data_IF_743260779065
#
_entry.id   IF_743260779065
#
_cell.length_a   1.000
_cell.length_b   1.000
_cell.length_c   1.000
_cell.angle_alpha   90.00
_cell.angle_beta   90.00
_cell.angle_gamma   90.00
#
_symmetry.space_group_name_H-M   'P 1'
#
loop_
_entity.id
_entity.type
_entity.pdbx_description
1 polymer ?
#
# COMPACT_ATOMS: atom_id res chain seq x y z
N UNK A 1 -12.62 5.51 -4.87
CA UNK A 1 -11.67 4.01 -5.10
C UNK A 1 -10.96 5.00 -6.81
N UNK A 2 -9.34 4.16 -6.76
CA UNK A 2 -8.72 4.50 -7.92
C UNK A 2 -9.07 4.33 -9.20
N UNK A 3 -9.04 4.88 -10.17
CA UNK A 3 -9.75 4.53 -11.52
C UNK A 3 -8.37 3.59 -12.31
N UNK A 4 -7.39 3.57 -11.95
CA UNK A 4 -6.14 3.10 -12.59
C UNK A 4 -5.33 1.93 -11.82
N UNK A 5 -5.66 0.94 -12.07
CA UNK A 5 -5.16 -0.42 -11.33
C UNK A 5 -3.74 -0.70 -11.93
N UNK A 6 -2.69 -0.75 -10.55
CA UNK A 6 -1.44 -1.35 -11.62
C UNK A 6 -1.56 -3.42 -11.92
N UNK A 7 -1.15 -3.29 -12.79
CA UNK A 7 -0.78 -4.85 -13.88
C UNK A 7 0.45 -5.39 -13.02
N UNK A 8 1.26 -5.34 -13.40
CA UNK A 8 2.43 -5.78 -13.62
C UNK A 8 3.37 -4.97 -14.35
N UNK A 9 4.62 -5.76 -13.83
CA UNK A 9 6.10 -4.68 -14.54
C UNK A 9 6.29 -5.86 -15.94
N UNK A 10 5.92 -5.08 -16.96
CA UNK A 10 7.22 -5.45 -17.94
C UNK A 10 7.90 -5.38 -18.98
N UNK A 11 8.42 -5.77 -18.72
CA UNK A 11 10.28 -5.41 -19.99
C UNK A 11 10.36 -4.11 -19.48
N UNK A 12 11.02 -3.86 -17.84
CA UNK A 12 10.91 -2.57 -17.19
C UNK A 12 10.08 -1.58 -17.33
N UNK A 13 8.95 -1.88 -17.74
CA UNK A 13 7.95 -0.71 -17.44
C UNK A 13 6.82 -1.01 -16.81
N UNK A 14 5.77 -0.44 -15.85
CA UNK A 14 4.85 -0.51 -15.45
C UNK A 14 3.42 -0.70 -15.91
N UNK A 15 2.72 -1.77 -15.71
CA UNK A 15 2.01 -1.83 -16.89
C UNK A 15 0.66 -1.38 -15.85
N UNK A 16 -0.71 -0.78 -16.35
CA UNK A 16 -1.40 -0.25 -15.73
C UNK A 16 -3.04 -0.66 -16.80
N UNK A 17 -3.78 -0.54 -15.90
CA UNK A 17 -5.22 -0.90 -16.79
C UNK A 17 -6.28 0.21 -15.99
N UNK A 18 -6.65 0.79 -16.57
CA UNK A 18 -7.72 2.01 -16.97
C UNK A 18 -9.10 1.62 -16.87
N UNK A 19 -9.55 1.35 -15.66
CA UNK A 19 -11.38 0.53 -15.39
C UNK A 19 -12.15 1.56 -16.10
N UNK A 20 -12.30 3.00 -16.17
CA UNK A 20 -13.63 3.77 -17.04
C UNK A 20 -13.19 3.65 -18.21
N UNK A 21 -12.08 3.57 -18.82
CA UNK A 21 -11.49 3.87 -20.45
C UNK A 21 -11.62 2.03 -20.94
N UNK A 22 -10.96 1.53 -19.71
CA UNK A 22 -10.68 -0.11 -20.79
C UNK A 22 -9.14 0.41 -21.42
N UNK A 23 -8.74 1.19 -21.44
CA UNK A 23 -7.17 1.14 -21.76
C UNK A 23 -5.93 0.86 -20.97
N UNK A 24 -4.94 0.03 -21.75
CA UNK A 24 -3.89 -0.64 -21.14
C UNK A 24 -3.14 0.53 -21.28
N UNK A 25 -2.27 0.89 -20.20
CA UNK A 25 -1.61 2.23 -20.29
C UNK A 25 -0.18 1.38 -19.37
N UNK A 26 0.99 2.35 -19.95
CA UNK A 26 2.66 1.74 -19.93
C UNK A 26 3.13 3.35 -19.15
N UNK A 27 3.79 3.09 -18.34
CA UNK A 27 5.50 4.06 -18.23
C UNK A 27 5.71 4.42 -19.34
N UNK A 28 6.02 5.80 -19.57
CA UNK A 28 6.94 5.85 -20.62
C UNK A 28 8.15 5.71 -20.51
N UNK A 29 8.65 5.18 -21.24
CA UNK A 29 10.29 4.53 -21.53
C UNK A 29 11.26 5.85 -20.77
N UNK A 30 11.24 5.79 -19.81
CA UNK A 30 12.58 7.00 -19.24
C UNK A 30 14.13 6.70 -19.24
N UNK A 31 14.17 7.48 -20.40
CA UNK A 31 15.75 7.44 -21.24
C UNK A 31 16.19 8.48 -19.95
N UNK A 32 16.03 9.46 -19.23
CA UNK A 32 15.54 10.54 -18.74
C UNK A 32 15.73 10.13 -16.85
N UNK A 33 17.36 10.72 -16.19
CA UNK A 33 17.47 10.47 -15.21
C UNK A 33 16.38 11.61 -14.47
N UNK A 34 16.15 11.30 -13.22
CA UNK A 34 15.10 11.58 -12.39
C UNK A 34 15.79 12.74 -11.74
N UNK A 35 16.84 13.39 -12.09
CA UNK A 35 17.56 14.99 -11.64
C UNK A 35 17.13 16.03 -11.53
N UNK A 36 16.19 16.19 -12.93
CA UNK A 36 16.50 17.94 -13.45
C UNK A 36 15.03 18.15 -13.11
N UNK A 37 13.40 18.16 -12.99
CA UNK A 37 12.66 18.70 -12.50
C UNK A 37 12.68 19.05 -10.97
N UNK A 38 12.97 18.37 -9.96
CA UNK A 38 12.67 18.45 -8.84
C UNK A 38 12.66 19.70 -7.63
N UNK A 39 13.31 20.53 -8.57
CA UNK A 39 13.57 22.32 -7.44
C UNK A 39 12.58 22.79 -7.16
N UNK A 40 11.51 22.73 -8.03
CA UNK A 40 10.76 24.38 -8.34
C UNK A 40 9.48 24.09 -7.17
N UNK A 41 9.11 22.96 -6.69
CA UNK A 41 8.00 23.16 -5.39
C UNK A 41 8.22 22.30 -4.51
N UNK A 42 9.40 22.62 -3.80
CA UNK A 42 10.16 22.24 -2.26
C UNK A 42 9.54 23.06 -1.02
N UNK A 43 8.99 24.02 -0.90
CA UNK A 43 8.41 24.71 0.14
C UNK A 43 7.56 24.30 0.80
N UNK A 44 6.69 23.10 0.30
CA UNK A 44 5.82 22.51 1.60
C UNK A 44 6.36 21.11 1.91
N UNK A 45 7.05 20.58 1.42
CA UNK A 45 7.23 18.77 1.52
C UNK A 45 8.44 18.85 3.14
N UNK A 46 9.36 19.64 3.07
CA UNK A 46 10.39 19.77 3.86
C UNK A 46 9.90 20.20 5.43
N UNK A 47 8.59 20.76 5.86
CA UNK A 47 8.15 20.52 7.08
C UNK A 47 7.99 19.04 7.23
N UNK A 48 7.12 18.42 6.45
CA UNK A 48 6.57 16.97 6.26
C UNK A 48 7.82 16.25 6.76
N UNK A 49 9.01 15.93 6.11
CA UNK A 49 10.10 14.95 5.75
C UNK A 49 10.62 15.45 7.57
N UNK A 50 10.85 17.00 7.96
CA UNK A 50 11.39 17.24 9.04
C UNK A 50 10.19 16.25 10.34
N UNK A 51 8.66 16.92 10.28
CA UNK A 51 8.38 15.98 11.21
C UNK A 51 8.44 14.68 11.27
N UNK A 52 8.77 13.86 9.93
CA UNK A 52 8.43 12.47 10.01
C UNK A 52 9.86 11.92 10.70
N UNK A 53 11.21 13.11 10.37
CA UNK A 53 12.52 12.55 10.94
C UNK A 53 12.72 12.51 12.38
N UNK A 54 12.00 13.73 12.86
CA UNK A 54 11.86 13.97 14.08
C UNK A 54 10.59 13.12 15.16
N UNK A 55 9.74 12.73 14.51
CA UNK A 55 8.56 10.88 14.81
C UNK A 55 9.88 9.90 14.56
N UNK A 56 10.42 9.67 14.17
CA UNK A 56 11.82 8.69 14.21
C UNK A 56 12.22 8.61 14.99
N UNK A 57 12.94 9.82 15.33
CA UNK A 57 14.23 9.73 16.56
C UNK A 57 13.28 9.57 17.68
N UNK A 58 12.52 10.45 17.96
CA UNK A 58 11.57 10.09 19.23
C UNK A 58 11.33 8.88 19.72
N UNK A 59 10.93 8.31 18.89
CA UNK A 59 10.73 6.52 18.39
C UNK A 59 11.60 5.92 19.14
N UNK A 60 12.66 6.09 18.31
CA UNK A 60 13.99 5.54 18.44
C UNK A 60 14.35 5.87 19.87
N UNK A 61 14.30 6.79 19.95
CA UNK A 61 14.69 7.66 21.79
C UNK A 61 14.06 6.81 22.64
N UNK A 62 13.05 6.83 22.39
CA UNK A 62 11.96 6.16 23.57
C UNK A 62 12.32 4.40 23.99
N UNK A 63 12.67 3.92 22.86
CA UNK A 63 13.20 2.74 22.86
C UNK A 63 14.69 2.31 23.56
N UNK A 64 15.53 3.22 23.02
CA UNK A 64 16.67 2.93 23.42
C UNK A 64 16.73 3.70 25.12
N UNK A 65 16.00 4.59 25.29
CA UNK A 65 16.08 4.77 27.10
C UNK A 65 15.40 3.67 27.58
N UNK A 66 14.01 2.51 27.01
CA UNK A 66 13.77 1.75 27.76
C UNK A 66 14.95 0.53 27.90
N UNK A 67 15.64 0.67 26.97
CA UNK A 67 17.05 -0.72 27.25
C UNK A 67 18.30 0.02 28.07
N UNK A 68 18.63 0.82 28.94
CA UNK A 68 19.36 1.81 29.65
C UNK A 68 18.67 1.77 30.80
N UNK A 69 17.47 2.46 31.05
CA UNK A 69 16.75 3.10 31.89
C UNK A 69 15.13 2.41 31.97
N UNK A 70 15.18 1.72 32.93
CA UNK A 70 13.47 1.02 32.50
C UNK A 70 12.43 2.22 33.28
N UNK A 71 10.97 2.13 32.70
CA UNK A 71 10.13 3.23 33.19
C UNK A 71 9.02 2.68 33.08
N UNK A 72 7.93 3.52 33.64
CA UNK A 72 6.66 2.87 33.99
C UNK A 72 5.85 3.38 32.55
N UNK A 73 4.72 2.95 32.04
CA UNK A 73 3.98 3.63 31.42
C UNK A 73 3.21 5.16 31.91
N UNK A 74 2.63 6.19 31.29
CA UNK A 74 1.97 6.90 31.95
C UNK A 74 0.92 7.32 30.40
N UNK A 75 -0.56 8.15 30.82
CA UNK A 75 -1.39 8.79 29.81
C UNK A 75 -0.95 9.39 29.04
N UNK A 76 -0.13 10.64 29.30
CA UNK A 76 0.55 11.24 28.75
C UNK A 76 1.79 10.95 27.41
N UNK A 77 1.86 9.27 27.26
CA UNK A 77 2.63 8.88 25.99
C UNK A 77 1.74 8.42 25.27
N UNK A 78 0.45 8.36 25.40
CA UNK A 78 -0.89 7.34 24.55
C UNK A 78 -0.65 8.77 23.63
N UNK A 79 -0.91 9.73 23.70
CA UNK A 79 -0.73 10.78 22.59
C UNK A 79 0.46 10.56 21.42
N UNK A 80 1.62 9.94 21.99
CA UNK A 80 2.68 9.47 21.39
C UNK A 80 2.78 8.48 20.45
N UNK A 81 2.31 7.90 21.22
CA UNK A 81 1.95 5.86 20.93
C UNK A 81 0.99 6.14 19.27
N UNK A 82 0.01 7.01 19.55
CA UNK A 82 -1.20 7.43 18.42
C UNK A 82 -0.17 8.00 17.42
N UNK A 83 0.38 8.88 17.36
CA UNK A 83 1.07 9.72 16.51
C UNK A 83 2.56 8.65 15.70
N UNK A 84 2.69 7.45 16.29
CA UNK A 84 3.53 6.30 15.60
C UNK A 84 2.37 5.33 14.87
N UNK A 85 1.48 4.63 15.57
CA UNK A 85 0.81 4.28 14.48
C UNK A 85 0.40 5.28 13.16
N UNK A 86 -0.58 6.30 13.42
CA UNK A 86 -0.62 6.86 12.23
C UNK A 86 0.63 7.45 11.50
N UNK A 87 1.92 7.24 11.80
CA UNK A 87 2.57 7.33 10.80
C UNK A 87 2.78 6.68 10.48
N UNK A 88 3.45 5.23 10.88
CA UNK A 88 3.84 3.84 10.05
C UNK A 88 2.38 3.99 8.85
N UNK A 89 0.91 4.02 9.83
CA UNK A 89 -0.04 3.75 8.88
C UNK A 89 -0.03 5.22 7.34
N UNK A 90 -0.09 5.86 7.62
CA UNK A 90 0.22 6.85 6.69
C UNK A 90 1.26 6.87 5.59
N UNK A 91 2.84 6.85 6.68
CA UNK A 91 4.19 6.01 5.66
C UNK A 91 3.59 4.97 4.60
N UNK A 92 2.91 4.24 5.29
CA UNK A 92 2.93 3.00 4.36
C UNK A 92 2.10 3.11 2.97
N UNK A 93 0.96 4.06 3.54
CA UNK A 93 -0.20 4.43 2.50
C UNK A 93 0.33 5.25 1.58
N UNK A 94 1.48 6.06 1.72
CA UNK A 94 2.11 6.90 1.11
C UNK A 94 3.20 6.48 0.00
N UNK A 95 3.85 5.76 0.76
CA UNK A 95 4.96 4.74 0.17
C UNK A 95 4.24 3.69 -0.85
N UNK A 96 3.26 2.93 -0.67
CA UNK A 96 2.74 2.65 -1.75
C UNK A 96 2.90 3.32 -2.77
N UNK A 97 1.89 4.36 -2.87
CA UNK A 97 1.39 5.01 -4.06
C UNK A 97 2.67 5.34 -4.77
N UNK A 98 3.77 5.69 -4.21
CA UNK A 98 5.24 6.49 -4.51
C UNK A 98 5.78 5.21 -4.98
N UNK A 99 5.92 4.04 -4.60
CA UNK A 99 6.26 2.70 -5.28
C UNK A 99 5.79 2.25 -6.32
N UNK A 100 4.56 2.06 -6.44
CA UNK A 100 3.41 1.94 -7.84
C UNK A 100 2.71 2.38 -8.25
N UNK A 101 2.49 3.76 -8.30
CA UNK A 101 1.65 5.18 -8.75
C UNK A 101 2.79 5.79 -8.91
N UNK A 102 4.48 6.35 -8.88
CA UNK A 102 4.82 7.03 -9.28
C UNK A 102 4.85 7.51 -10.99
N UNK A 103 5.13 6.05 -10.93
CA UNK A 103 4.93 6.42 -13.30
C UNK A 103 3.90 6.65 -13.20
N UNK A 104 2.37 6.63 -12.77
CA UNK A 104 1.38 6.22 -13.61
C UNK A 104 0.96 8.51 -13.88
N UNK A 105 1.88 8.76 -13.72
CA UNK A 105 1.62 10.63 -13.87
C UNK A 105 2.42 10.75 -15.68
N UNK A 106 3.13 9.90 -16.01
CA UNK A 106 2.93 10.04 -17.45
C UNK A 106 2.65 8.51 -17.93
N UNK A 107 1.60 8.24 -18.32
CA UNK A 107 0.89 6.79 -18.92
C UNK A 107 0.71 7.23 -20.64
N UNK A 108 1.49 6.34 -20.70
CA UNK A 108 1.10 6.08 -22.45
C UNK A 108 0.55 5.36 -23.33
N UNK A 109 -0.51 5.13 -24.00
CA UNK A 109 -1.15 3.24 -24.43
C UNK A 109 -0.41 2.09 -24.57
N UNK A 110 -0.41 1.43 -23.61
CA UNK A 110 0.36 -0.06 -23.96
C UNK A 110 0.06 -0.85 -25.49
N UNK A 111 0.74 -1.59 -25.46
CA UNK A 111 0.72 -3.07 -26.27
C UNK A 111 0.08 -3.94 -25.79
N UNK A 112 -0.40 -4.64 -26.76
CA UNK A 112 -0.82 -5.87 -25.87
C UNK A 112 0.08 -6.99 -25.59
N UNK A 113 1.29 -7.42 -26.29
CA UNK A 113 2.23 -7.87 -25.66
C UNK A 113 2.87 -7.34 -24.44
N UNK A 114 2.97 -6.25 -24.29
CA UNK A 114 3.41 -5.89 -22.88
C UNK A 114 2.55 -5.87 -21.65
N UNK A 115 1.11 -5.39 -22.55
CA UNK A 115 0.14 -6.48 -21.08
C UNK A 115 -0.05 -7.18 -20.68
N UNK A 116 0.40 -8.51 -21.68
CA UNK A 116 0.34 -9.67 -21.84
C UNK A 116 1.26 -9.92 -20.96
N UNK A 117 2.67 -9.71 -21.19
CA UNK A 117 3.76 -9.57 -20.11
C UNK A 117 3.52 -9.39 -18.87
N UNK A 118 3.54 -8.23 -18.32
CA UNK A 118 3.00 -7.68 -17.20
C UNK A 118 2.26 -8.99 -16.00
N UNK A 119 0.60 -9.67 -17.06
CA UNK A 119 0.31 -10.32 -16.24
C UNK A 119 0.69 -11.54 -16.09
N UNK A 120 1.39 -12.02 -16.93
CA UNK A 120 2.07 -13.20 -16.95
C UNK A 120 3.20 -13.76 -15.88
N UNK A 121 3.98 -12.22 -15.77
CA UNK A 121 5.07 -11.87 -14.83
C UNK A 121 4.80 -11.57 -13.06
N UNK A 122 3.30 -11.50 -13.37
CA UNK A 122 2.80 -10.98 -11.98
C UNK A 122 2.61 -12.32 -10.77
N UNK A 123 3.64 -12.05 -9.84
CA UNK A 123 3.42 -13.42 -8.77
C UNK A 123 2.07 -13.72 -8.30
N UNK A 124 0.97 -12.86 -8.30
CA UNK A 124 -0.34 -13.03 -8.13
C UNK A 124 -0.85 -13.84 -9.29
N UNK A 125 -0.49 -13.89 -10.47
CA UNK A 125 -1.12 -14.57 -11.40
C UNK A 125 -0.14 -15.87 -11.49
N UNK A 126 1.29 -15.72 -11.59
CA UNK A 126 2.06 -16.91 -11.89
C UNK A 126 1.93 -17.65 -10.40
N UNK A 127 1.60 -17.78 -9.35
CA UNK A 127 0.99 -18.62 -8.23
C UNK A 127 -0.39 -19.10 -8.73
N UNK A 128 -1.34 -19.02 -9.17
CA UNK A 128 -2.80 -18.78 -9.17
C UNK A 128 -2.66 -20.13 -10.10
N UNK A 129 -3.32 -21.69 -9.85
CA UNK A 129 -3.68 -23.16 -10.08
C UNK A 129 -3.70 -23.56 -11.37
N UNK A 130 -4.58 -22.46 -12.17
CA UNK A 130 -5.04 -22.45 -12.84
C UNK A 130 -5.06 -20.76 -13.88
N UNK A 131 -4.51 -20.72 -15.18
CA UNK A 131 -4.11 -19.37 -15.52
C UNK A 131 -5.36 -18.92 -16.59
N UNK A 132 -6.51 -19.43 -15.52
CA UNK A 132 -7.76 -18.67 -15.90
C UNK A 132 -8.69 -17.69 -14.92
N UNK A 133 -9.68 -16.76 -15.43
CA UNK A 133 -10.02 -15.64 -14.69
C UNK A 133 -11.26 -15.91 -14.18
N UNK A 134 -11.70 -16.86 -13.26
CA UNK A 134 -12.56 -17.61 -13.26
C UNK A 134 -13.83 -16.90 -12.72
N UNK A 135 -15.19 -17.01 -12.37
CA UNK A 135 -16.00 -16.32 -11.46
C UNK A 135 -15.76 -16.61 -9.89
N UNK A 136 -15.29 -18.40 -9.75
CA UNK A 136 -14.83 -18.62 -8.22
C UNK A 136 -13.73 -17.83 -7.55
N UNK A 137 -13.25 -17.39 -8.61
CA UNK A 137 -11.70 -16.50 -8.31
C UNK A 137 -11.97 -15.35 -7.32
N UNK A 138 -13.21 -14.90 -8.26
CA UNK A 138 -13.91 -13.44 -8.18
C UNK A 138 -14.55 -13.81 -6.74
N UNK A 139 -15.09 -15.11 -6.67
CA UNK A 139 -15.83 -15.03 -5.24
C UNK A 139 -15.28 -15.41 -3.96
N UNK A 140 -14.10 -16.26 -4.18
CA UNK A 140 -12.77 -16.36 -2.99
C UNK A 140 -12.21 -15.18 -2.84
N UNK A 141 -11.51 -14.00 -3.71
CA UNK A 141 -11.61 -12.92 -3.27
C UNK A 141 -12.22 -11.68 -2.67
N UNK A 142 -13.96 -12.17 -2.97
CA UNK A 142 -14.93 -11.74 -2.58
C UNK A 142 -14.68 -11.89 -0.57
N UNK A 143 -14.91 -12.82 -0.70
CA UNK A 143 -14.37 -13.79 0.70
C UNK A 143 -13.42 -13.00 1.52
N UNK A 144 -12.46 -13.60 1.11
CA UNK A 144 -10.98 -12.98 1.64
C UNK A 144 -11.35 -11.27 1.87
N UNK A 145 -11.92 -10.42 1.63
CA UNK A 145 -12.09 -8.87 1.48
C UNK A 145 -13.35 -8.83 2.67
N UNK A 146 -14.04 -9.51 2.45
CA UNK A 146 -14.98 -9.94 3.61
C UNK A 146 -14.57 -10.26 5.09
N UNK A 147 -13.74 -11.37 5.09
CA UNK A 147 -13.32 -11.59 6.42
C UNK A 147 -11.81 -10.53 6.69
N UNK A 148 -11.23 -9.84 5.59
CA UNK A 148 -10.12 -8.74 5.97
C UNK A 148 -11.18 -7.93 6.73
N UNK A 149 -12.58 -7.13 6.15
CA UNK A 149 -13.06 -6.07 6.95
C UNK A 149 -13.49 -6.33 8.22
N UNK A 150 -13.92 -7.59 8.84
CA UNK A 150 -14.34 -8.03 9.20
C UNK A 150 -13.57 -8.20 10.64
N UNK A 151 -11.90 -8.67 10.31
CA UNK A 151 -10.88 -8.26 11.00
C UNK A 151 -10.24 -7.43 11.57
N UNK A 152 -11.00 -6.39 10.29
CA UNK A 152 -10.36 -4.66 10.55
C UNK A 152 -11.26 -4.28 11.58
N UNK A 153 -13.03 -5.00 11.40
CA UNK A 153 -13.23 -3.85 12.59
C UNK A 153 -13.03 -4.41 14.23
N UNK A 154 -12.17 -5.71 14.06
CA UNK A 154 -11.86 -6.55 15.27
C UNK A 154 -10.48 -5.57 15.66
N UNK A 155 -9.77 -5.23 14.96
CA UNK A 155 -8.32 -4.75 15.10
C UNK A 155 -8.61 -3.38 15.77
N UNK A 156 -9.56 -2.62 15.00
CA UNK A 156 -9.40 -0.77 15.21
C UNK A 156 -10.16 -0.73 16.77
N UNK A 157 -11.16 -1.58 16.51
CA UNK A 157 -12.61 -1.31 17.97
C UNK A 157 -11.86 -2.12 19.15
N UNK A 158 -11.15 -3.24 19.24
CA UNK A 158 -10.62 -3.65 20.53
C UNK A 158 -9.06 -3.99 20.05
N UNK A 159 -8.38 -4.57 19.20
CA UNK A 159 -7.02 -5.07 19.15
C UNK A 159 -6.24 -3.17 19.42
N UNK A 160 -6.35 -2.78 18.75
CA UNK A 160 -5.64 -1.73 18.85
C UNK A 160 -6.22 -0.50 20.12
N UNK A 161 -7.32 -0.32 20.68
CA UNK A 161 -7.82 0.16 21.92
C UNK A 161 -6.64 -0.38 23.37
N UNK A 162 -6.87 -1.90 23.28
CA UNK A 162 -6.52 -3.06 24.01
C UNK A 162 -4.86 -2.75 24.47
N UNK A 163 -4.40 -2.29 23.25
CA UNK A 163 -2.50 -1.86 23.09
C UNK A 163 -2.48 -0.86 24.34
N UNK A 164 -3.31 0.48 24.53
CA UNK A 164 -3.29 1.31 25.29
C UNK A 164 -3.87 1.10 27.39
N UNK A 165 -4.44 -0.04 27.44
CA UNK A 165 -4.29 -0.66 28.61
C UNK A 165 -3.33 -0.30 29.53
N UNK A 166 -1.71 -0.81 29.33
CA UNK A 166 -0.77 -0.85 30.15
C UNK A 166 -0.38 1.02 30.59
N UNK A 167 -0.74 1.84 30.13
CA UNK A 167 -0.69 3.09 29.90
C UNK A 167 -1.88 3.52 31.20
N UNK A 168 -3.08 3.13 31.47
CA UNK A 168 -3.79 3.62 32.65
C UNK A 168 -3.11 2.25 33.50
N UNK A 169 -2.74 1.03 33.33
CA UNK A 169 -2.25 0.57 34.73
C UNK A 169 -1.12 0.90 35.26
N UNK A 170 -0.25 1.64 34.76
CA UNK A 170 0.87 2.39 34.49
C UNK A 170 2.38 1.11 34.62
N UNK A 171 1.89 0.01 34.18
CA UNK A 171 3.28 -0.99 33.96
C UNK A 171 4.38 -0.27 33.42
N UNK A 172 5.78 -1.22 33.52
CA UNK A 172 6.28 -1.04 33.31
C UNK A 172 6.46 -1.47 31.73
N UNK A 173 7.28 -0.43 31.14
CA UNK A 173 7.68 -0.31 29.36
C UNK A 173 8.40 -2.13 29.08
N UNK A 174 7.72 -2.42 28.00
CA UNK A 174 8.28 -3.65 27.32
C UNK A 174 8.29 -2.83 25.92
N UNK A 175 9.24 -3.58 25.15
CA UNK A 175 9.68 -2.86 23.43
C UNK A 175 8.52 -3.34 23.23
N UNK A 176 7.51 -4.86 23.57
CA UNK A 176 6.38 -5.48 22.55
C UNK A 176 5.35 -4.63 22.61
N UNK A 177 4.91 -3.67 23.52
CA UNK A 177 4.24 -2.14 24.24
C UNK A 177 3.83 -1.42 22.89
N UNK A 178 4.78 -1.42 21.93
CA UNK A 178 4.92 -0.48 21.34
C UNK A 178 5.21 -1.83 19.50
N UNK A 179 5.37 -2.22 19.57
CA UNK A 179 5.54 -3.44 18.45
C UNK A 179 4.36 -4.16 18.00
N UNK A 180 3.57 -4.20 18.86
CA UNK A 180 1.88 -4.69 19.01
C UNK A 180 1.07 -3.68 18.14
N UNK A 181 1.13 -2.32 18.40
CA UNK A 181 0.27 -1.70 18.43
C UNK A 181 0.83 -1.40 16.77
N UNK A 182 1.86 -1.25 16.73
CA UNK A 182 2.41 -0.96 15.12
C UNK A 182 2.41 -2.06 14.40
N UNK A 183 2.38 -3.49 14.56
CA UNK A 183 1.97 -4.63 13.71
C UNK A 183 0.78 -5.24 13.73
N UNK A 184 -0.01 -4.36 14.44
CA UNK A 184 -1.31 -4.39 14.04
C UNK A 184 -2.24 -3.28 13.45
N UNK A 185 -1.72 -2.37 12.51
CA UNK A 185 -1.71 -1.40 11.71
C UNK A 185 -1.41 -1.74 10.62
N UNK A 186 -1.61 -3.10 10.04
CA UNK A 186 -0.71 -4.39 8.77
C UNK A 186 -2.21 -3.76 8.57
N UNK A 187 -2.96 -4.30 9.04
CA UNK A 187 -4.43 -4.97 8.89
C UNK A 187 -5.67 -3.59 8.19
N UNK A 188 -5.36 -2.40 8.89
CA UNK A 188 -6.02 -1.26 7.96
C UNK A 188 -5.29 -1.04 7.24
N UNK A 189 -3.76 -0.68 6.84
CA UNK A 189 -3.26 -0.32 5.99
C UNK A 189 -3.67 -1.58 4.74
N UNK A 190 -3.42 -2.86 4.73
CA UNK A 190 -3.87 -3.96 3.92
C UNK A 190 -5.17 -3.20 3.61
N UNK A 191 -6.66 -3.03 4.39
CA UNK A 191 -7.97 -2.35 3.49
C UNK A 191 -7.53 -1.52 2.74
N UNK A 192 -7.04 -0.75 3.06
CA UNK A 192 -6.54 0.45 2.38
C UNK A 192 -6.24 -0.10 1.05
N UNK A 193 -4.87 -0.68 1.12
CA UNK A 193 -4.00 -1.07 -0.47
C UNK A 193 -4.95 -1.97 -1.03
N UNK A 194 -5.98 -2.73 -0.11
CA UNK A 194 -6.29 -4.09 -1.08
C UNK A 194 -8.26 -3.78 -1.48
N UNK A 195 -8.43 -2.56 -1.06
CA UNK A 195 -9.90 -1.95 -1.07
C UNK A 195 -9.83 -0.80 -2.13
N UNK A 196 -9.06 0.23 -2.13
CA UNK A 196 -9.30 1.37 -2.56
C UNK A 196 -7.80 1.72 -3.58
N UNK A 197 -6.71 0.88 -3.69
CA UNK A 197 -5.79 1.60 -4.04
C UNK A 197 -5.56 0.32 -5.33
N UNK A 198 -5.36 -0.91 -5.14
CA UNK A 198 -5.13 -1.98 -5.99
C UNK A 198 -5.70 -3.42 -5.89
N UNK A 199 -7.24 -3.71 -6.02
CA UNK A 199 -8.35 -4.37 -5.44
C UNK A 199 -8.14 -5.68 -6.66
N UNK A 200 -7.98 -6.75 -5.62
CA UNK A 200 -7.07 -8.43 -6.45
C UNK A 200 -8.75 -8.56 -7.80
N UNK A 201 -9.79 -8.41 -6.98
CA UNK A 201 -11.21 -8.09 -7.76
C UNK A 201 -11.41 -7.27 -9.45
N UNK A 202 -10.57 -6.32 -9.21
CA UNK A 202 -10.56 -5.69 -10.42
C UNK A 202 -9.36 -6.00 -11.00
N UNK A 203 -8.40 -6.62 -10.44
CA UNK A 203 -7.25 -6.94 -11.23
C UNK A 203 -8.15 -8.10 -11.98
N UNK A 204 -8.21 -9.02 -11.27
CA UNK A 204 -9.16 -10.41 -12.32
C UNK A 204 -9.82 -9.66 -13.20
N UNK A 205 -10.69 -8.66 -12.77
CA UNK A 205 -11.53 -8.68 -13.89
C UNK A 205 -11.31 -8.10 -15.38
N UNK A 206 -9.64 -6.82 -15.15
CA UNK A 206 -9.38 -6.65 -16.12
C UNK A 206 -8.32 -7.72 -16.78
N UNK A 207 -8.24 -8.68 -16.49
CA UNK A 207 -7.70 -10.28 -16.89
C UNK A 207 -8.70 -10.63 -17.63
N UNK A 208 -10.06 -10.51 -17.12
CA UNK A 208 -10.90 -11.44 -17.58
C UNK A 208 -11.54 -10.47 -19.13
N UNK A 209 -11.69 -9.43 -18.90
CA UNK A 209 -11.82 -8.27 -20.15
C UNK A 209 -10.65 -8.97 -21.52
N UNK A 210 -9.46 -8.71 -20.89
CA UNK A 210 -8.29 -8.76 -21.75
C UNK A 210 -8.49 -10.59 -22.50
N UNK A 211 -8.82 -11.17 -22.06
CA UNK A 211 -8.99 -12.46 -22.54
C UNK A 211 -10.57 -12.57 -23.49
N UNK A 212 -11.32 -11.52 -23.34
CA UNK A 212 -12.62 -11.20 -24.05
C UNK A 212 -11.92 -10.12 -25.49
N UNK A 213 -11.17 -10.36 -25.47
CA UNK A 213 -10.60 -8.72 -26.41
C UNK A 213 -11.19 -7.24 -25.91
N UNK A 214 -11.86 -7.25 -24.93
CA UNK A 214 -12.17 -5.75 -24.68
C UNK A 214 -11.59 -4.89 -24.42
N UNK A 215 -9.95 -5.15 -24.03
CA UNK A 215 -8.89 -3.93 -23.51
C UNK A 215 -8.51 -3.38 -24.35
N UNK A 216 -8.49 -1.87 -24.56
CA UNK A 216 -7.96 -0.97 -25.78
C UNK A 216 -6.69 -0.96 -25.88
N UNK A 217 -5.69 -1.50 -26.74
CA UNK A 217 -4.51 -1.64 -26.63
C UNK A 217 -4.15 -0.01 -27.67
N UNK A 218 -2.66 -0.06 -27.83
CA UNK A 218 -1.91 0.72 -28.78
C UNK A 218 -2.44 -0.12 -30.14
N UNK A 219 -2.74 1.24 -31.48
CA UNK A 219 -2.10 0.19 -32.39
C UNK A 219 -1.44 0.26 -32.72
N UNK A 220 -1.03 -1.43 -33.15
CA UNK A 220 0.83 -1.26 -33.84
C UNK A 220 0.46 -0.49 -35.49
N UNK A 221 1.87 0.50 -35.55
CA UNK A 221 1.17 1.07 -36.63
C UNK A 221 2.81 -0.12 -37.27
#
# INVERSE_FOLDING_TARGET
MRKIIYIGQGSQQSIYYNTRTREALTTESSNLPDSEGAISSKKSKWSWILFFAFLLVAIISIWIRSLIMPFRLSEWMIPIHLAAILFVFIGSVYGFEKLFYSGAKSLVPASEEQFKDAVESSTFWRKSPDKEPTVDKIILYLFVILVLLFVFVIVVFFAIPATFIPYYEQEWFKPSMFMVPIGATIVPISVVLLLFQNNPIRWILAVRKYKQGKVLFREEK
#
